data_IF_914128554856
#
_entry.id   IF_914128554856
#
_cell.length_a   1.000
_cell.length_b   1.000
_cell.length_c   1.000
_cell.angle_alpha   90.00
_cell.angle_beta   90.00
_cell.angle_gamma   90.00
#
_symmetry.space_group_name_H-M   'P 1'
#
loop_
_entity.id
_entity.type
_entity.pdbx_description
1 polymer ?
#
# COMPACT_ATOMS: atom_id res chain seq x y z
N UNK A 1 -9.22 -12.36 15.57
CA UNK A 1 -8.72 -11.26 16.04
C UNK A 1 -9.47 -10.18 15.07
N UNK A 2 -9.89 -9.19 15.48
CA UNK A 2 -10.66 -8.41 14.81
C UNK A 2 -9.09 -7.54 14.47
N UNK A 3 -9.21 -7.27 13.23
CA UNK A 3 -8.26 -6.51 12.77
C UNK A 3 -8.62 -4.85 12.74
N UNK A 4 -7.71 -4.08 13.09
CA UNK A 4 -8.00 -2.84 13.94
C UNK A 4 -7.17 -1.70 13.54
N UNK A 5 -5.90 -2.55 13.28
CA UNK A 5 -4.10 -1.71 12.46
C UNK A 5 -3.58 -2.37 12.12
N UNK A 6 -3.55 -1.65 10.60
CA UNK A 6 -1.63 -2.63 10.01
C UNK A 6 -0.92 -3.31 10.94
N UNK A 7 -0.89 -3.33 11.80
CA UNK A 7 0.01 -4.37 12.48
C UNK A 7 -0.30 -5.72 12.79
N UNK A 8 -1.57 -5.86 12.83
CA UNK A 8 -2.84 -6.38 13.39
C UNK A 8 -2.52 -7.58 11.74
N UNK A 9 -2.78 -7.03 10.17
CA UNK A 9 -2.56 -7.64 9.28
C UNK A 9 -0.85 -8.39 8.96
N UNK A 10 -0.01 -7.37 9.37
CA UNK A 10 1.26 -7.90 9.40
C UNK A 10 1.18 -9.43 10.35
N UNK A 11 0.75 -8.92 11.50
CA UNK A 11 0.91 -10.79 12.17
C UNK A 11 -0.17 -11.40 11.67
N UNK A 12 -1.10 -11.42 11.25
CA UNK A 12 -1.87 -12.43 10.12
C UNK A 12 -1.48 -12.47 9.55
N UNK A 13 -0.31 -11.77 8.56
CA UNK A 13 0.68 -12.43 7.20
C UNK A 13 1.11 -13.33 7.86
N UNK A 14 1.72 -13.23 9.21
CA UNK A 14 2.88 -13.92 9.72
C UNK A 14 2.49 -15.26 9.91
N UNK A 15 1.26 -15.36 10.01
CA UNK A 15 0.60 -17.19 10.99
C UNK A 15 0.33 -17.47 9.51
N UNK A 16 -0.27 -17.17 8.70
CA UNK A 16 -0.70 -17.42 7.31
C UNK A 16 0.47 -17.76 6.01
N UNK A 17 1.25 -16.99 6.06
CA UNK A 17 2.33 -17.23 5.16
C UNK A 17 3.79 -18.04 5.33
N UNK A 18 3.77 -19.33 4.48
CA UNK A 18 5.35 -19.70 4.90
C UNK A 18 6.75 -18.96 5.16
N UNK A 19 7.20 -19.21 6.28
CA UNK A 19 8.65 -18.23 7.00
C UNK A 19 9.15 -17.57 6.03
N UNK A 20 10.17 -18.02 4.78
CA UNK A 20 10.77 -17.79 4.05
C UNK A 20 10.15 -16.67 3.02
N UNK A 21 8.69 -16.43 2.55
CA UNK A 21 7.68 -15.54 1.83
C UNK A 21 7.35 -14.17 3.02
N UNK A 22 7.42 -14.73 4.18
CA UNK A 22 6.63 -13.55 5.40
C UNK A 22 8.53 -13.07 5.41
N UNK A 23 9.37 -13.57 5.64
CA UNK A 23 10.88 -12.84 6.06
C UNK A 23 11.45 -11.82 4.62
N UNK A 24 11.00 -12.61 3.25
CA UNK A 24 11.01 -11.70 2.13
C UNK A 24 10.03 -10.25 2.01
N UNK A 25 8.74 -10.11 2.55
CA UNK A 25 8.38 -9.00 2.74
C UNK A 25 8.69 -8.10 3.54
N UNK A 26 8.56 -8.82 5.06
CA UNK A 26 8.66 -8.05 5.93
C UNK A 26 9.97 -7.63 6.50
N UNK A 27 11.12 -8.70 5.70
CA UNK A 27 12.31 -7.77 6.17
C UNK A 27 13.27 -6.88 5.59
N UNK A 28 14.31 -6.00 6.14
CA UNK A 28 14.76 -4.99 5.53
C UNK A 28 16.35 -5.66 5.22
N UNK A 29 17.13 -3.97 5.26
CA UNK A 29 18.24 -4.46 4.74
C UNK A 29 19.32 -4.68 5.90
N UNK A 30 20.04 -5.70 6.37
CA UNK A 30 20.91 -6.26 6.81
C UNK A 30 20.34 -6.02 8.57
N UNK A 31 21.06 -5.62 8.85
CA UNK A 31 20.51 -5.00 10.65
C UNK A 31 19.31 -3.86 10.73
N UNK A 32 18.43 -4.00 9.40
CA UNK A 32 17.47 -3.18 9.41
C UNK A 32 16.98 -2.58 10.08
N UNK A 33 18.43 -1.18 10.58
CA UNK A 33 18.03 0.16 11.20
C UNK A 33 17.71 0.70 10.38
N UNK A 34 17.50 1.32 8.99
CA UNK A 34 16.78 1.78 8.10
C UNK A 34 15.05 1.57 8.31
N UNK A 35 14.62 0.25 8.27
CA UNK A 35 13.55 0.08 8.21
C UNK A 35 12.61 0.55 9.49
N UNK A 36 13.43 -0.20 10.61
CA UNK A 36 12.91 0.96 11.65
C UNK A 36 12.97 2.14 12.21
N UNK A 37 14.01 2.42 11.74
CA UNK A 37 14.44 4.12 11.49
C UNK A 37 13.14 5.02 10.82
N UNK A 38 12.76 4.66 9.90
CA UNK A 38 11.53 5.28 9.36
C UNK A 38 10.33 5.04 9.38
N UNK A 39 9.91 4.07 10.49
CA UNK A 39 8.46 3.92 11.17
C UNK A 39 9.23 4.94 12.52
N UNK A 40 9.72 4.93 12.90
CA UNK A 40 10.13 5.50 14.56
C UNK A 40 10.37 7.01 14.46
N UNK A 41 10.37 7.64 13.19
CA UNK A 41 11.03 9.48 12.92
C UNK A 41 9.43 9.46 12.56
N UNK A 42 8.66 8.73 11.76
CA UNK A 42 7.18 9.21 11.22
C UNK A 42 6.48 9.43 13.35
N UNK A 43 6.48 8.12 13.67
CA UNK A 43 6.12 7.95 14.98
C UNK A 43 6.64 9.56 16.18
N UNK A 44 7.35 10.20 15.80
CA UNK A 44 8.36 11.32 16.18
C UNK A 44 7.62 12.20 16.37
N UNK A 45 6.75 12.78 14.80
CA UNK A 45 6.13 13.69 14.95
C UNK A 45 4.77 14.38 15.85
N UNK A 46 4.79 15.04 16.56
CA UNK A 46 3.84 15.39 17.11
C UNK A 46 2.71 16.39 16.53
N UNK A 47 1.42 16.64 16.95
CA UNK A 47 0.47 16.93 15.66
C UNK A 47 -0.01 18.26 16.89
N UNK A 48 0.47 19.03 16.23
CA UNK A 48 -0.44 20.65 16.93
C UNK A 48 -1.70 20.69 16.42
N UNK A 49 -2.33 20.03 17.57
CA UNK A 49 -4.27 20.14 17.69
C UNK A 49 -4.56 21.57 17.29
N UNK A 50 -5.30 21.87 16.48
CA UNK A 50 -5.87 23.10 16.34
C UNK A 50 -7.71 22.88 16.66
N UNK A 51 -8.21 23.80 17.76
CA UNK A 51 -9.42 23.30 18.54
C UNK A 51 -10.48 24.55 17.67
N UNK A 52 -11.78 24.70 18.17
CA UNK A 52 -12.63 25.28 18.16
C UNK A 52 -12.25 26.48 16.49
N UNK A 53 -12.16 25.61 15.40
CA UNK A 53 -11.88 26.01 14.15
C UNK A 53 -13.25 26.14 13.06
N UNK A 54 -14.23 25.28 13.38
CA UNK A 54 -15.70 25.42 12.66
C UNK A 54 -15.32 24.81 11.77
N UNK A 55 -14.71 22.84 11.99
CA UNK A 55 -14.00 22.52 10.71
C UNK A 55 -15.90 21.46 10.21
N UNK A 56 -16.11 22.00 8.82
CA UNK A 56 -17.44 21.28 8.61
C UNK A 56 -16.97 20.03 8.35
N UNK A 57 -17.69 18.69 7.60
CA UNK A 57 -17.56 17.15 6.85
C UNK A 57 -15.37 17.68 6.43
N UNK A 58 -15.12 16.88 7.00
CA UNK A 58 -13.82 15.91 6.63
C UNK A 58 -13.49 16.08 5.58
N UNK A 59 -12.76 16.43 4.45
CA UNK A 59 -12.74 15.38 3.30
C UNK A 59 -10.65 15.25 3.12
N UNK A 60 -11.28 14.00 2.59
CA UNK A 60 -9.38 13.82 2.16
C UNK A 60 -9.23 13.75 0.43
N UNK A 61 -10.45 14.05 -0.41
CA UNK A 61 -10.08 14.17 -1.60
C UNK A 61 -9.46 15.36 -1.90
N UNK A 62 -8.98 15.06 -3.31
CA UNK A 62 -7.74 16.03 -3.03
C UNK A 62 -7.07 15.85 -4.96
N UNK A 63 -6.22 16.75 -5.53
CA UNK A 63 -5.88 16.25 -7.23
C UNK A 63 -4.30 16.04 -6.94
N UNK A 64 -3.74 15.63 -7.86
CA UNK A 64 -2.25 15.37 -7.24
C UNK A 64 -2.18 14.67 -9.18
N UNK A 65 -1.11 15.53 -9.57
CA UNK A 65 -0.76 14.93 -11.16
C UNK A 65 -1.34 15.14 -11.63
N UNK A 66 -2.40 16.43 -11.72
CA UNK A 66 -3.66 16.87 -12.58
C UNK A 66 -4.59 16.07 -11.98
N UNK A 67 -4.72 15.34 -11.52
CA UNK A 67 -5.47 13.93 -11.60
C UNK A 67 -6.36 14.44 -10.56
N UNK A 68 -7.84 13.98 -10.25
CA UNK A 68 -8.93 13.78 -9.14
C UNK A 68 -8.44 12.56 -8.55
N UNK A 69 -7.76 12.45 -6.77
CA UNK A 69 -8.04 11.03 -5.96
C UNK A 69 -8.31 11.47 -4.94
N UNK A 70 -9.07 10.15 -4.41
CA UNK A 70 -10.66 10.40 -3.17
C UNK A 70 -9.00 10.48 -1.82
N UNK A 71 -8.56 10.23 -1.92
CA UNK A 71 -7.59 10.13 -0.56
C UNK A 71 -6.01 10.48 -1.34
N UNK A 72 -5.00 11.64 -0.47
CA UNK A 72 -3.49 11.45 -0.61
C UNK A 72 -2.65 10.39 -0.40
N UNK A 73 -3.07 8.95 -0.70
CA UNK A 73 -2.78 7.93 -0.58
C UNK A 73 -2.44 6.94 -2.21
N UNK A 74 -1.50 6.35 -2.53
CA UNK A 74 -1.55 5.21 -3.60
C UNK A 74 -0.47 4.06 -2.99
N UNK A 75 -1.20 2.49 -3.95
CA UNK A 75 -0.55 1.48 -3.57
C UNK A 75 1.12 1.71 -4.23
N UNK A 76 1.93 1.72 -4.00
CA UNK A 76 3.18 1.67 -4.47
C UNK A 76 3.50 0.17 -5.25
N UNK A 77 4.83 0.16 -6.52
CA UNK A 77 4.88 -1.28 -6.71
C UNK A 77 5.22 -2.31 -5.47
N UNK A 78 4.92 -3.09 -5.58
CA UNK A 78 5.73 -4.37 -4.68
C UNK A 78 5.30 -5.57 -5.74
N UNK A 79 6.70 -6.27 -5.27
CA UNK A 79 7.28 -7.57 -6.40
C UNK A 79 6.54 -8.61 -6.02
N UNK A 80 6.11 -9.34 -6.92
CA UNK A 80 5.47 -10.94 -6.91
C UNK A 80 4.61 -11.16 -5.52
N UNK A 81 3.36 -10.22 -5.72
CA UNK A 81 2.54 -10.19 -4.73
C UNK A 81 1.79 -11.38 -5.18
N UNK A 82 1.71 -11.83 -6.03
CA UNK A 82 1.04 -13.31 -6.08
C UNK A 82 1.58 -14.46 -5.67
N UNK A 83 2.59 -14.63 -4.92
CA UNK A 83 3.46 -15.08 -3.92
C UNK A 83 2.44 -15.77 -2.86
N UNK A 84 2.46 -13.88 -2.29
CA UNK A 84 1.79 -14.00 -1.02
C UNK A 84 -0.11 -14.94 -0.61
N UNK A 85 -0.67 -14.02 -1.63
CA UNK A 85 -1.61 -14.02 -2.33
C UNK A 85 -2.12 -14.47 -3.48
N UNK A 86 -3.15 -15.62 -3.96
CA UNK A 86 -3.16 -15.78 -4.76
C UNK A 86 -3.90 -14.61 -5.77
N UNK A 87 -3.44 -14.49 -6.82
CA UNK A 87 -3.47 -13.18 -7.99
C UNK A 87 -3.15 -11.67 -6.97
N UNK A 88 -2.02 -11.73 -6.31
CA UNK A 88 -2.30 -10.32 -5.46
C UNK A 88 -2.28 -9.38 -5.92
N UNK A 89 -1.77 -8.92 -7.16
CA UNK A 89 -1.38 -7.86 -7.91
C UNK A 89 -2.86 -7.54 -8.30
N UNK A 90 -3.80 -8.53 -9.13
CA UNK A 90 -5.47 -8.34 -8.88
C UNK A 90 -6.44 -7.62 -8.15
N UNK A 91 -5.97 -8.38 -7.05
CA UNK A 91 -6.56 -8.13 -5.73
C UNK A 91 -5.99 -6.24 -5.28
N UNK A 92 -5.02 -6.27 -5.07
CA UNK A 92 -4.54 -5.00 -4.58
C UNK A 92 -4.96 -3.96 -5.81
N UNK A 93 -4.94 -3.82 -7.17
CA UNK A 93 -5.83 -3.31 -8.14
C UNK A 93 -6.68 -3.35 -7.67
N UNK A 94 -7.50 -3.88 -7.58
CA UNK A 94 -8.81 -4.01 -7.33
C UNK A 94 -9.40 -3.15 -6.17
N UNK A 95 -8.54 -3.15 -5.08
CA UNK A 95 -8.95 -2.57 -3.74
C UNK A 95 -8.67 -0.78 -4.04
N UNK A 96 -7.58 -0.46 -4.95
CA UNK A 96 -7.01 0.95 -5.24
C UNK A 96 -8.62 1.31 -6.04
N UNK A 97 -8.54 0.55 -7.08
CA UNK A 97 -9.80 0.92 -8.01
C UNK A 97 -10.72 1.30 -7.09
N UNK A 98 -11.66 0.59 -6.23
CA UNK A 98 -12.47 0.99 -5.18
C UNK A 98 -12.10 2.28 -4.34
N UNK A 99 -11.35 2.18 -3.63
CA UNK A 99 -11.00 3.09 -3.06
C UNK A 99 -10.23 4.33 -3.69
N UNK A 100 -10.52 4.54 -4.98
CA UNK A 100 -10.17 5.88 -5.66
C UNK A 100 -9.28 6.45 -5.49
N UNK A 101 -8.08 5.92 -5.96
CA UNK A 101 -6.63 6.05 -5.25
C UNK A 101 -6.03 5.33 -6.73
N UNK A 102 -4.69 5.80 -6.91
CA UNK A 102 -4.04 4.58 -8.12
C UNK A 102 -3.17 4.01 -7.25
N UNK A 103 -2.75 2.72 -8.40
CA UNK A 103 -2.40 1.47 -8.34
C UNK A 103 -0.86 1.21 -8.81
N UNK A 104 0.08 1.29 -8.16
CA UNK A 104 1.10 0.87 -9.55
C UNK A 104 1.81 -0.43 -9.67
N UNK A 105 1.75 -1.00 -10.37
CA UNK A 105 2.19 -2.60 -10.94
C UNK A 105 3.88 -2.28 -10.91
N UNK A 106 4.48 -3.75 -10.09
CA UNK A 106 5.46 -3.61 -10.55
C UNK A 106 6.19 -4.35 -11.28
N UNK A 107 7.43 -4.13 -11.82
CA UNK A 107 8.07 -5.04 -13.17
C UNK A 107 8.32 -6.28 -12.99
N UNK A 108 8.60 -6.36 -11.31
CA UNK A 108 8.38 -8.26 -11.05
C UNK A 108 7.18 -8.62 -10.35
N UNK A 109 6.21 -8.40 -11.27
CA UNK A 109 5.05 -8.78 -11.05
C UNK A 109 4.40 -10.59 -11.59
N UNK A 110 3.70 -11.21 -10.73
CA UNK A 110 3.50 -12.43 -10.95
C UNK A 110 2.28 -12.43 -12.06
N UNK A 111 0.94 -11.94 -11.99
CA UNK A 111 -0.17 -11.44 -12.72
C UNK A 111 1.21 -10.42 -14.21
N UNK A 112 0.46 -10.54 -15.10
CA UNK A 112 0.92 -9.48 -16.54
C UNK A 112 -0.17 -8.19 -16.58
N UNK A 113 0.64 -7.20 -17.05
CA UNK A 113 -0.64 -6.20 -17.09
C UNK A 113 -1.66 -6.22 -17.24
N UNK A 114 -1.66 -7.13 -18.59
CA UNK A 114 -3.03 -6.94 -19.11
C UNK A 114 -4.24 -7.91 -18.05
N UNK A 115 -3.58 -8.79 -17.22
CA UNK A 115 -4.60 -9.54 -16.35
C UNK A 115 -4.72 -8.64 -15.18
N UNK A 116 -3.82 -7.60 -14.87
CA UNK A 116 -4.40 -6.65 -13.76
C UNK A 116 -5.48 -5.03 -13.93
N UNK A 117 -4.84 -5.12 -15.75
CA UNK A 117 -5.92 -3.85 -16.52
C UNK A 117 -6.95 -4.23 -16.09
N UNK A 118 -7.57 -5.60 -17.23
CA UNK A 118 -8.78 -5.85 -17.21
C UNK A 118 -9.28 -6.11 -16.13
N UNK A 119 -9.17 -5.96 -14.81
CA UNK A 119 -9.86 -6.22 -13.64
C UNK A 119 -9.91 -4.96 -12.88
N UNK A 120 -9.40 -4.05 -13.33
CA UNK A 120 -9.35 -2.36 -12.34
C UNK A 120 -9.36 -1.64 -13.32
N UNK A 121 -10.01 -0.53 -12.70
CA UNK A 121 -9.90 0.85 -13.38
C UNK A 121 -9.38 1.86 -12.55
N UNK A 122 -9.62 2.86 -13.54
CA UNK A 122 -8.72 4.42 -12.65
C UNK A 122 -7.31 4.51 -12.55
N UNK A 123 -6.68 5.14 -12.32
CA UNK A 123 -4.77 5.29 -12.49
C UNK A 123 -4.41 4.07 -11.96
N UNK A 124 -3.63 3.39 -13.58
CA UNK A 124 -2.81 2.35 -12.82
C UNK A 124 -1.80 2.71 -13.60
N UNK A 125 -0.48 2.50 -12.97
CA UNK A 125 0.71 3.17 -13.08
C UNK A 125 1.95 1.75 -13.03
N UNK A 126 2.93 1.77 -13.51
CA UNK A 126 4.00 0.50 -14.17
C UNK A 126 5.34 1.01 -13.05
N UNK A 127 6.08 0.41 -12.42
CA UNK A 127 7.21 0.53 -12.60
C UNK A 127 8.17 0.27 -13.83
N UNK A 128 9.39 0.73 -13.66
CA UNK A 128 10.27 0.31 -14.91
C UNK A 128 11.45 0.40 -14.04
N UNK A 129 12.42 -0.72 -14.51
CA UNK A 129 13.77 -0.76 -13.76
C UNK A 129 14.41 -1.20 -14.79
N UNK A 130 15.78 -0.43 -15.48
CA UNK A 130 16.00 -0.63 -16.10
C UNK A 130 17.49 -1.52 -15.84
#
# INVERSE_FOLDING_TARGET
MIVSAPSDYREAARRRLPRFLFDYIDGGAVAENTMNANAAELASVALRQRVLCGAGEPTLATTILDAPWAMPVALGPVGATGMYARRGEVQAARAASRAGIPYTLSTVSVCSIEEVASHASGALWSSCTY
#
